data_IF_050798919911
#
_entry.id   IF_050798919911
#
_cell.length_a   1.000
_cell.length_b   1.000
_cell.length_c   1.000
_cell.angle_alpha   90.00
_cell.angle_beta   90.00
_cell.angle_gamma   90.00
#
_symmetry.space_group_name_H-M   'P 1'
#
loop_
_entity.id
_entity.type
_entity.pdbx_description
1 polymer ?
#
# COMPACT_ATOMS: atom_id res chain seq x y z
N UNK A 1 -8.93 21.64 20.72
CA UNK A 1 -8.50 20.87 18.89
C UNK A 1 -8.86 22.41 18.09
N UNK A 2 -8.55 22.91 17.26
CA UNK A 2 -9.28 24.03 16.21
C UNK A 2 -9.69 23.25 14.99
N UNK A 3 -10.08 23.55 14.10
CA UNK A 3 -10.62 22.76 12.77
C UNK A 3 -9.92 22.54 11.55
N UNK A 4 -8.62 23.47 12.03
CA UNK A 4 -7.63 22.86 11.10
C UNK A 4 -6.71 21.42 11.78
N UNK A 5 -6.62 21.53 13.07
CA UNK A 5 -5.96 20.72 13.39
C UNK A 5 -7.14 18.58 13.14
N UNK A 6 -8.37 18.95 13.70
CA UNK A 6 -8.94 17.87 12.90
C UNK A 6 -9.10 17.42 11.44
N UNK A 7 -8.59 18.53 10.83
CA UNK A 7 -8.57 18.41 9.47
C UNK A 7 -7.49 17.48 8.88
N UNK A 8 -6.28 17.89 9.71
CA UNK A 8 -5.23 17.56 9.46
C UNK A 8 -5.30 16.08 10.20
N UNK A 9 -6.07 15.36 11.41
CA UNK A 9 -6.22 14.29 11.24
C UNK A 9 -6.96 13.30 10.91
N UNK A 10 -8.01 14.21 9.87
CA UNK A 10 -8.53 12.99 9.06
C UNK A 10 -7.47 13.36 7.89
N UNK A 11 -6.87 13.93 7.50
CA UNK A 11 -5.94 14.12 6.25
C UNK A 11 -4.92 13.01 6.43
N UNK A 12 -3.76 12.87 7.30
CA UNK A 12 -3.45 11.81 7.90
C UNK A 12 -3.55 10.59 8.41
N UNK A 13 -4.77 10.85 8.73
CA UNK A 13 -5.41 9.13 8.59
C UNK A 13 -6.02 8.68 7.49
N UNK A 14 -6.29 9.26 6.30
CA UNK A 14 -6.44 8.55 5.31
C UNK A 14 -5.23 8.51 4.67
N UNK A 15 -3.66 9.36 4.74
CA UNK A 15 -2.86 8.68 4.54
C UNK A 15 -2.15 7.02 4.76
N UNK A 16 -2.33 7.57 6.07
CA UNK A 16 -2.32 6.01 6.79
C UNK A 16 -3.07 4.74 6.56
N UNK A 17 -4.31 5.20 6.16
CA UNK A 17 -5.15 3.87 5.50
C UNK A 17 -5.14 3.57 4.58
N UNK A 18 -4.66 4.71 3.32
CA UNK A 18 -3.83 4.30 2.43
C UNK A 18 -2.67 3.49 2.13
N UNK A 19 -1.58 3.88 3.01
CA UNK A 19 -0.58 2.87 2.76
C UNK A 19 -0.61 1.39 3.43
N UNK A 20 -1.84 1.36 4.18
CA UNK A 20 -1.98 -0.03 4.78
C UNK A 20 -3.05 -0.62 3.42
N UNK A 21 -4.08 -0.20 2.97
CA UNK A 21 -4.83 -0.91 1.82
C UNK A 21 -3.63 -1.12 0.63
N UNK A 22 -2.69 -0.42 0.57
CA UNK A 22 -1.63 -1.02 -0.87
C UNK A 22 -0.55 -2.15 0.11
N UNK A 23 -0.09 -2.59 1.42
CA UNK A 23 0.50 -3.70 1.93
C UNK A 23 -0.67 -4.65 1.94
N UNK A 24 -1.49 -4.59 2.71
CA UNK A 24 -2.67 -5.80 2.82
C UNK A 24 -3.08 -6.27 1.44
N UNK A 25 -3.16 -5.24 0.09
CA UNK A 25 -3.39 -5.26 -0.98
C UNK A 25 -2.52 -6.49 -1.57
N UNK A 26 -1.51 -6.47 -1.50
CA UNK A 26 0.09 -6.79 -2.03
C UNK A 26 -0.13 -8.08 -1.30
N UNK A 27 -0.23 -8.21 -0.11
CA UNK A 27 -0.52 -9.98 0.67
C UNK A 27 -1.69 -10.40 0.33
N UNK A 28 -2.71 -9.97 0.21
CA UNK A 28 -4.10 -10.85 -0.45
C UNK A 28 -3.87 -11.24 -1.70
N UNK A 29 -3.19 -10.22 -2.89
CA UNK A 29 -3.23 -10.95 -3.85
C UNK A 29 -2.26 -11.67 -4.61
N UNK A 30 -1.25 -12.21 -2.71
CA UNK A 30 -0.47 -13.37 -3.14
C UNK A 30 -0.65 -14.70 -4.29
N UNK A 31 -1.54 -15.32 -3.29
CA UNK A 31 -1.83 -16.77 -3.51
C UNK A 31 -2.27 -16.81 -4.88
N UNK A 32 -2.86 -15.65 -5.66
CA UNK A 32 -3.44 -15.76 -6.68
C UNK A 32 -2.49 -15.17 -8.41
N UNK A 33 -1.63 -14.60 -7.83
CA UNK A 33 -0.60 -14.35 -8.38
C UNK A 33 0.61 -15.73 -8.49
N UNK A 34 0.63 -16.36 -7.26
CA UNK A 34 1.15 -17.71 -7.54
C UNK A 34 0.30 -18.58 -8.33
N UNK A 35 -1.15 -18.90 -8.06
CA UNK A 35 -1.49 -19.75 -9.24
C UNK A 35 -1.62 -19.42 -10.71
N UNK A 36 -1.80 -18.68 -10.55
CA UNK A 36 -1.78 -17.88 -12.69
C UNK A 36 -0.17 -18.06 -13.39
N UNK A 37 0.86 -17.66 -12.10
CA UNK A 37 2.14 -17.25 -12.64
C UNK A 37 3.39 -18.42 -12.41
N UNK A 38 2.90 -19.49 -11.36
CA UNK A 38 3.78 -20.32 -10.70
C UNK A 38 5.23 -20.16 -10.61
N UNK A 39 5.33 -18.97 -10.13
CA UNK A 39 6.76 -18.55 -9.76
C UNK A 39 7.98 -19.69 -9.21
N UNK A 40 9.16 -19.56 -9.62
CA UNK A 40 9.87 -20.85 -8.64
C UNK A 40 9.89 -20.32 -7.09
N UNK A 41 9.66 -18.81 -6.51
CA UNK A 41 9.49 -18.28 -5.56
C UNK A 41 8.74 -17.03 -5.29
N UNK A 42 7.63 -17.72 -4.76
CA UNK A 42 6.65 -16.25 -4.93
C UNK A 42 6.95 -15.15 -3.43
N UNK A 43 8.07 -15.36 -3.03
CA UNK A 43 9.05 -14.75 -1.53
C UNK A 43 9.30 -13.46 -2.54
N UNK A 44 9.88 -13.66 -3.41
CA UNK A 44 10.43 -12.39 -4.24
C UNK A 44 9.92 -11.10 -4.12
N UNK A 45 8.43 -11.43 -4.76
CA UNK A 45 7.12 -10.25 -4.47
C UNK A 45 7.19 -9.75 -3.58
N UNK A 46 7.50 -10.32 -2.26
CA UNK A 46 7.43 -9.91 -0.81
C UNK A 46 8.42 -9.63 -0.65
N UNK A 47 9.83 -9.67 -0.62
CA UNK A 47 10.95 -9.11 -0.93
C UNK A 47 11.62 -8.16 -1.59
N UNK A 48 10.57 -7.54 -2.75
CA UNK A 48 10.68 -6.25 -3.51
C UNK A 48 9.95 -5.42 -2.98
N UNK A 49 9.26 -5.54 -2.47
CA UNK A 49 8.26 -4.57 -1.32
C UNK A 49 8.68 -4.39 -0.19
N UNK A 50 9.17 -5.07 0.37
CA UNK A 50 10.40 -4.48 1.49
C UNK A 50 11.34 -3.98 0.93
N UNK A 51 11.83 -4.51 -0.32
CA UNK A 51 13.21 -3.61 -0.52
C UNK A 51 12.75 -2.14 -0.96
N UNK A 52 12.17 -1.87 -1.98
CA UNK A 52 11.21 -0.53 -1.86
C UNK A 52 11.46 0.27 -0.55
N UNK A 53 10.51 -0.68 0.18
CA UNK A 53 10.08 0.17 1.34
C UNK A 53 11.83 0.54 2.14
N UNK A 54 12.52 -0.11 1.96
CA UNK A 54 13.82 0.79 3.40
C UNK A 54 14.37 1.63 2.32
N UNK A 55 14.41 1.44 1.06
CA UNK A 55 15.04 2.68 0.33
C UNK A 55 13.95 3.74 -0.13
N UNK A 56 12.83 3.25 -0.16
CA UNK A 56 11.90 4.96 0.35
C UNK A 56 11.70 5.40 1.28
N UNK A 57 11.95 4.83 2.30
CA UNK A 57 11.64 4.91 4.03
C UNK A 57 13.43 6.28 4.11
N UNK A 58 14.23 5.71 3.61
CA UNK A 58 15.61 6.00 3.94
C UNK A 58 15.77 7.51 3.00
N UNK A 59 15.07 6.95 1.67
CA UNK A 59 15.26 8.22 0.66
C UNK A 59 14.33 9.36 1.05
N UNK A 60 12.83 9.26 1.20
CA UNK A 60 11.81 9.94 1.80
C UNK A 60 12.24 10.95 3.17
N UNK A 61 12.68 10.28 3.74
CA UNK A 61 12.86 11.11 5.01
C UNK A 61 14.21 12.29 4.89
N UNK A 62 15.11 11.62 3.95
CA UNK A 62 15.85 13.16 3.61
C UNK A 62 15.06 14.10 2.84
N UNK A 63 14.68 13.62 1.88
CA UNK A 63 13.73 14.35 1.19
C UNK A 63 12.80 15.14 1.42
N UNK A 64 12.24 14.85 2.63
CA UNK A 64 11.11 15.63 3.15
C UNK A 64 11.57 16.92 3.86
N UNK A 65 12.74 16.63 4.51
CA UNK A 65 13.45 17.57 5.10
C UNK A 65 13.98 19.10 3.99
N UNK A 66 14.78 18.46 3.05
CA UNK A 66 14.79 19.35 2.11
C UNK A 66 13.74 20.11 1.32
N UNK A 67 12.98 19.34 1.03
CA UNK A 67 11.78 19.53 -0.02
C UNK A 67 10.76 20.36 0.51
N UNK A 68 10.48 19.75 1.82
CA UNK A 68 9.40 19.64 2.91
C UNK A 68 8.70 18.98 2.82
N UNK A 69 7.47 18.62 3.96
CA UNK A 69 7.07 17.82 4.21
C UNK A 69 5.41 17.32 3.13
N UNK A 70 5.42 18.85 3.02
CA UNK A 70 3.67 18.51 2.23
C UNK A 70 3.90 18.21 0.67
N UNK A 71 5.19 18.30 -0.08
CA UNK A 71 5.27 18.05 -1.09
C UNK A 71 5.74 16.43 -1.54
N UNK A 72 6.76 16.40 -0.39
CA UNK A 72 6.93 14.77 -0.36
C UNK A 72 5.85 13.76 -0.01
N UNK A 73 4.94 14.42 0.56
CA UNK A 73 3.81 13.18 0.91
C UNK A 73 2.76 13.30 0.07
N UNK A 74 2.60 14.50 -0.97
CA UNK A 74 1.50 14.52 -2.17
C UNK A 74 2.67 13.48 -3.14
N UNK A 75 3.90 13.33 -3.37
CA UNK A 75 4.47 12.43 -4.29
C UNK A 75 4.76 10.93 -3.96
N UNK A 76 4.53 11.01 -3.08
CA UNK A 76 4.32 9.76 -2.12
C UNK A 76 3.51 8.80 -2.63
N UNK A 77 2.20 9.72 -2.21
CA UNK A 77 1.02 8.97 -2.83
C UNK A 77 0.90 9.38 -3.83
N UNK A 78 1.26 10.29 -5.01
CA UNK A 78 0.62 9.62 -6.25
C UNK A 78 1.74 8.53 -6.91
N UNK A 79 3.27 8.35 -6.52
CA UNK A 79 3.68 7.36 -6.79
C UNK A 79 2.91 6.22 -6.73
N UNK A 80 2.68 5.84 -5.06
CA UNK A 80 1.96 4.57 -4.70
C UNK A 80 0.32 4.58 -5.66
N UNK A 81 0.00 5.34 -5.97
CA UNK A 81 -1.46 5.04 -6.50
C UNK A 81 -1.11 4.72 -7.96
N UNK A 82 0.01 5.31 -8.79
CA UNK A 82 0.07 5.38 -10.26
C UNK A 82 0.73 3.86 -10.14
N UNK A 83 1.95 3.41 -9.22
CA UNK A 83 2.57 1.95 -9.73
C UNK A 83 1.92 0.78 -8.65
N UNK A 84 0.91 1.03 -8.32
CA UNK A 84 -0.15 0.15 -7.53
C UNK A 84 -0.88 -0.16 -8.80
N UNK A 85 -1.57 0.87 -9.44
CA UNK A 85 -2.46 0.61 -10.42
C UNK A 85 -1.78 -0.12 -12.01
N UNK A 86 -0.22 0.20 -12.40
CA UNK A 86 0.80 -0.29 -13.15
C UNK A 86 0.76 -1.56 -12.65
N UNK A 87 0.91 -2.15 -11.17
CA UNK A 87 0.93 -3.15 -11.03
C UNK A 87 0.11 -4.35 -11.20
N UNK A 88 -1.30 -3.86 -11.11
CA UNK A 88 -2.61 -4.71 -11.56
C UNK A 88 -2.63 -5.14 -13.26
N UNK A 89 -2.02 -4.14 -14.18
CA UNK A 89 -1.70 -4.50 -15.39
C UNK A 89 -0.59 -5.20 -15.47
N UNK A 90 -0.21 -5.56 -14.86
CA UNK A 90 1.42 -6.86 -15.15
C UNK A 90 1.25 -7.63 -15.63
N UNK A 91 1.68 -8.36 -16.81
CA UNK A 91 1.84 -9.89 -17.30
C UNK A 91 2.82 -10.94 -16.97
N UNK A 92 4.03 -10.24 -16.28
CA UNK A 92 5.21 -10.76 -15.94
C UNK A 92 5.56 -10.44 -14.55
N UNK A 93 6.18 -11.94 -13.90
CA UNK A 93 6.26 -11.74 -12.47
C UNK A 93 7.48 -10.69 -12.24
N UNK A 94 8.83 -10.68 -13.09
CA UNK A 94 9.47 -9.85 -12.91
C UNK A 94 8.79 -8.12 -12.40
N UNK A 95 8.50 -7.88 -13.82
CA UNK A 95 7.76 -6.82 -14.15
C UNK A 95 6.81 -6.06 -12.63
N UNK A 96 5.79 -6.76 -12.21
CA UNK A 96 4.97 -7.07 -11.10
C UNK A 96 5.85 -6.71 -9.53
N UNK A 97 7.20 -7.78 -9.85
CA UNK A 97 7.76 -7.15 -8.73
C UNK A 97 8.69 -6.12 -8.61
N UNK A 98 9.23 -5.39 -10.08
CA UNK A 98 9.67 -4.22 -10.01
C UNK A 98 8.90 -2.85 -9.59
N UNK A 99 7.41 -3.43 -9.87
CA UNK A 99 6.53 -2.19 -9.86
C UNK A 99 6.20 -2.13 -8.42
N UNK A 100 5.98 -3.74 -7.36
CA UNK A 100 5.52 -3.52 -6.16
C UNK A 100 6.88 -2.79 -5.74
N UNK A 101 7.99 -3.31 -5.74
CA UNK A 101 9.12 -2.80 -5.49
C UNK A 101 8.94 -0.87 -5.36
N UNK A 102 8.66 -0.54 -6.38
CA UNK A 102 8.22 1.05 -6.69
C UNK A 102 7.06 1.60 -6.04
N UNK A 103 6.55 1.10 -5.89
CA UNK A 103 4.96 1.10 -5.04
C UNK A 103 5.47 1.04 -3.23
N UNK A 104 6.53 -0.11 -2.85
CA UNK A 104 6.67 0.11 -1.83
C UNK A 104 7.87 0.71 -1.61
N UNK A 105 8.46 1.62 -2.15
CA UNK A 105 9.29 3.10 -2.31
C UNK A 105 8.48 4.71 -2.08
N UNK A 106 6.97 4.60 -2.72
CA UNK A 106 6.07 5.44 -2.41
C UNK A 106 5.88 5.13 -0.73
N UNK A 107 5.39 4.06 -0.27
CA UNK A 107 4.59 3.77 0.68
C UNK A 107 5.50 3.77 1.77
N UNK A 108 6.91 3.62 1.52
CA UNK A 108 7.88 3.70 2.35
C UNK A 108 8.20 4.94 3.09
N UNK A 109 8.03 6.35 2.34
CA UNK A 109 8.19 7.39 2.65
C UNK A 109 6.99 7.90 2.85
N UNK A 110 5.70 7.76 3.23
CA UNK A 110 4.62 8.22 3.93
C UNK A 110 4.61 7.76 4.81
N UNK A 111 4.91 6.46 5.44
CA UNK A 111 4.77 6.03 6.66
C UNK A 111 5.90 7.38 8.25
N UNK A 112 6.54 7.47 7.38
CA UNK A 112 7.75 7.92 8.80
C UNK A 112 6.67 9.82 8.36
N UNK A 113 6.78 9.95 7.08
CA UNK A 113 6.62 11.67 7.08
C UNK A 113 5.41 11.74 7.33
N UNK A 114 4.37 10.78 7.42
CA UNK A 114 2.70 10.73 7.85
C UNK A 114 2.67 11.43 9.79
N UNK A 115 3.76 10.59 10.41
CA UNK A 115 4.04 10.66 11.44
C UNK A 115 4.71 11.89 12.00
N UNK A 116 5.50 12.40 11.18
CA UNK A 116 6.14 13.77 11.16
C UNK A 116 5.40 14.52 11.35
N UNK A 117 4.60 14.60 10.28
CA UNK A 117 3.82 15.79 9.80
C UNK A 117 3.07 16.29 10.74
N UNK A 118 2.25 15.24 11.24
CA UNK A 118 1.17 14.69 12.15
C UNK A 118 1.51 15.53 13.52
N UNK A 119 2.91 14.95 13.95
CA UNK A 119 3.45 15.37 15.61
C UNK A 119 3.53 16.92 15.39
N UNK A 120 4.57 17.34 14.43
CA UNK A 120 4.65 18.92 14.20
C UNK A 120 3.70 19.97 14.32
N UNK A 121 2.68 19.50 14.18
CA UNK A 121 1.34 20.25 14.04
C UNK A 121 0.20 20.10 15.13
N UNK A 122 0.43 18.83 15.96
CA UNK A 122 -0.45 18.39 17.46
C UNK A 122 0.48 19.10 18.75
N UNK A 123 -0.10 19.81 19.65
CA UNK A 123 0.34 20.28 20.91
C UNK A 123 0.34 19.23 21.83
N UNK A 124 1.31 19.12 22.58
CA UNK A 124 1.58 17.97 23.52
C UNK A 124 0.96 17.31 24.12
N UNK A 125 -0.35 18.34 24.23
CA UNK A 125 -1.24 17.81 25.36
C UNK A 125 -2.13 16.44 24.44
N UNK A 126 -2.08 16.26 23.64
CA UNK A 126 -3.37 15.71 22.74
C UNK A 126 -2.44 14.88 21.58
N UNK A 127 -1.42 14.35 22.51
CA UNK A 127 -0.38 13.61 21.22
C UNK A 127 -1.26 12.24 21.03
N UNK A 128 -2.33 11.60 22.39
CA UNK A 128 -3.14 10.71 22.45
C UNK A 128 -3.51 10.87 21.37
N UNK A 129 -3.79 11.21 20.13
CA UNK A 129 -4.45 11.46 19.03
C UNK A 129 -3.72 10.51 18.04
N UNK A 130 -1.96 10.25 18.07
CA UNK A 130 -1.19 9.54 17.69
C UNK A 130 -1.91 7.71 17.62
N UNK A 131 -1.87 7.96 19.32
CA UNK A 131 -2.78 5.98 19.08
C UNK A 131 -4.50 6.12 18.44
N UNK A 132 -4.75 7.21 18.61
CA UNK A 132 -6.46 7.24 17.82
C UNK A 132 -5.66 7.01 15.89
N UNK A 133 -4.71 7.44 15.70
CA UNK A 133 -4.07 7.16 14.02
C UNK A 133 -4.23 6.16 13.73
N UNK A 134 -3.47 4.87 14.46
CA UNK A 134 -3.43 3.40 14.49
C UNK A 134 -4.79 2.98 14.02
N UNK A 135 -6.03 3.36 14.84
CA UNK A 135 -6.85 2.80 14.27
C UNK A 135 -7.37 2.94 12.63
N UNK A 136 -7.18 3.81 12.41
CA UNK A 136 -6.99 3.93 10.25
C UNK A 136 -6.18 2.96 10.04
N UNK A 137 -5.17 2.06 10.44
CA UNK A 137 -4.57 1.24 10.23
C UNK A 137 -5.00 0.28 9.72
N UNK A 138 -6.26 -0.12 10.96
CA UNK A 138 -7.57 -1.28 11.11
C UNK A 138 -8.49 -1.40 9.38
N UNK A 139 -9.18 -0.07 9.81
CA UNK A 139 -9.93 0.70 8.90
C UNK A 139 -9.28 0.17 7.23
N UNK A 140 -7.89 0.56 7.53
CA UNK A 140 -7.43 0.21 6.07
C UNK A 140 -7.07 -1.13 5.97
N UNK A 141 -7.16 -2.14 6.69
CA UNK A 141 -7.03 -3.65 6.27
C UNK A 141 -8.35 -4.22 5.60
N UNK A 142 -10.10 -3.76 6.96
CA UNK A 142 -10.98 -3.93 6.63
C UNK A 142 -11.40 -3.37 5.57
N UNK A 143 -10.91 -2.13 4.83
CA UNK A 143 -11.61 -2.05 3.65
C UNK A 143 -10.46 -2.76 2.30
N UNK A 144 -9.15 -2.95 2.37
CA UNK A 144 -8.85 -3.63 1.36
C UNK A 144 -9.26 -5.32 1.29
N UNK A 145 -9.53 -5.65 2.72
CA UNK A 145 -10.33 -7.13 2.80
C UNK A 145 -11.86 -7.46 2.01
N UNK A 146 -12.10 -6.65 2.25
CA UNK A 146 -13.54 -6.00 1.52
C UNK A 146 -13.65 -6.20 -0.15
N UNK A 147 -12.88 -4.88 -0.15
CA UNK A 147 -12.31 -5.01 -1.70
C UNK A 147 -12.31 -6.31 -2.72
N UNK A 148 -10.83 -6.55 -1.91
CA UNK A 148 -10.58 -8.43 -2.42
C UNK A 148 -11.59 -9.12 -2.18
N UNK A 149 -12.66 -9.25 -0.98
CA UNK A 149 -13.37 -10.18 -0.89
C UNK A 149 -14.54 -9.85 -2.06
N UNK A 150 -14.63 -8.24 -2.73
CA UNK A 150 -15.96 -8.45 -3.66
C UNK A 150 -15.17 -9.05 -4.74
N UNK A 151 -13.79 -8.60 -5.10
CA UNK A 151 -13.19 -9.09 -6.72
C UNK A 151 -12.56 -9.88 -6.12
N UNK A 152 -12.19 -10.90 -5.83
CA UNK A 152 -11.39 -12.45 -5.76
C UNK A 152 -12.37 -13.18 -5.43
N UNK A 153 -13.68 -13.13 -4.71
CA UNK A 153 -14.19 -14.33 -4.82
C UNK A 153 -15.32 -14.34 -5.94
N UNK A 154 -15.28 -13.23 -6.62
CA UNK A 154 -16.17 -13.16 -8.02
C UNK A 154 -15.49 -13.55 -9.22
N UNK A 155 -14.20 -12.99 -9.23
CA UNK A 155 -13.45 -12.77 -10.24
C UNK A 155 -12.14 -13.68 -10.54
N UNK A 156 -12.24 -14.37 -9.29
CA UNK A 156 -11.23 -15.64 -9.23
C UNK A 156 -11.49 -17.13 -9.63
N UNK A 157 -10.21 -18.19 -10.19
CA UNK A 157 -10.77 -19.06 -10.44
C UNK A 157 -11.41 -20.43 -9.24
N UNK A 158 -12.63 -21.29 -9.31
CA UNK A 158 -13.27 -21.96 -8.04
C UNK A 158 -11.73 -22.74 -7.56
N UNK A 159 -11.85 -23.00 -6.56
CA UNK A 159 -10.53 -23.90 -5.43
C UNK A 159 -11.19 -25.43 -6.03
N UNK A 160 -10.66 -25.64 -7.19
CA UNK A 160 -9.88 -27.12 -7.77
C UNK A 160 -8.50 -26.69 -7.58
N UNK A 161 -7.69 -26.97 -6.67
CA UNK A 161 -6.27 -26.94 -6.38
C UNK A 161 -5.46 -27.81 -7.66
N UNK A 162 -6.01 -29.07 -8.47
CA UNK A 162 -5.18 -29.42 -9.37
C UNK A 162 -5.42 -28.72 -10.89
N UNK A 163 -5.57 -27.41 -11.16
CA UNK A 163 -5.21 -26.77 -12.52
C UNK A 163 -5.34 -25.59 -12.61
N UNK A 164 -4.18 -25.22 -13.22
CA UNK A 164 -3.32 -24.08 -13.39
C UNK A 164 -4.87 -22.79 -13.91
N UNK A 165 -4.75 -21.87 -13.16
CA UNK A 165 -5.74 -20.37 -13.30
C UNK A 165 -5.09 -19.77 -14.55
N UNK A 166 -6.12 -19.98 -15.86
CA UNK A 166 -5.65 -19.32 -17.02
C UNK A 166 -5.95 -17.53 -16.95
N UNK A 167 -4.97 -16.46 -17.41
CA UNK A 167 -5.32 -15.23 -16.79
C UNK A 167 -6.57 -14.33 -17.66
N UNK A 168 -7.15 -15.48 -18.14
CA UNK A 168 -8.76 -14.94 -18.51
C UNK A 168 -9.42 -15.20 -17.21
N UNK A 169 -9.26 -15.81 -16.58
CA UNK A 169 -10.42 -15.87 -15.20
C UNK A 169 -10.06 -15.54 -13.56
N UNK A 170 -8.40 -15.40 -13.99
CA UNK A 170 -7.91 -14.49 -12.74
C UNK A 170 -7.56 -13.48 -12.99
N UNK A 171 -8.52 -12.52 -13.30
CA UNK A 171 -8.87 -10.80 -12.89
C UNK A 171 -8.88 -10.35 -11.49
N UNK A 172 -9.58 -11.04 -10.75
CA UNK A 172 -10.10 -10.50 -9.42
C UNK A 172 -8.93 -9.61 -8.30
N UNK A 173 -7.49 -10.39 -8.99
CA UNK A 173 -6.32 -9.73 -8.20
C UNK A 173 -5.89 -8.25 -8.99
N UNK A 174 -6.03 -8.15 -9.83
CA UNK A 174 -6.14 -7.23 -11.08
C UNK A 174 -6.74 -5.82 -10.87
N UNK A 175 -7.93 -5.88 -10.71
CA UNK A 175 -8.97 -5.16 -9.82
C UNK A 175 -9.32 -4.75 -8.57
N UNK A 176 -8.15 -5.61 -7.89
CA UNK A 176 -7.87 -5.76 -6.26
C UNK A 176 -6.80 -4.25 -5.96
N UNK A 177 -5.93 -4.25 -7.47
CA UNK A 177 -4.98 -3.32 -7.27
C UNK A 177 -4.99 -1.89 -7.65
#
# INVERSE_FOLDING_TARGET
MGRYQWELFFLSGFGWMADNIWLQGVAIILPSIEREMQPEHIAFATLSLYVGLIVGATTWGILADIIGRRLSWNITLFLSGVFGIAAGASHNFVTLGALIACLGFGIGGNLPVDGALFLEFIPGSHQWLLTLLSAWWSFGQLTASLIAWAFISNYSCINDASQPCPTNENQGWRYTL
#
